data_IF_558703709704
#
_entry.id   IF_558703709704
#
_cell.length_a   1.000
_cell.length_b   1.000
_cell.length_c   1.000
_cell.angle_alpha   90.00
_cell.angle_beta   90.00
_cell.angle_gamma   90.00
#
_symmetry.space_group_name_H-M   'P 1'
#
loop_
_entity.id
_entity.type
_entity.pdbx_description
1 polymer ?
#
# COMPACT_ATOMS: atom_id res chain seq x y z
N UNK A 1 -13.84 -9.39 -12.43
CA UNK A 1 -12.38 -9.29 -11.87
C UNK A 1 -12.47 -8.29 -10.81
N UNK A 2 -11.50 -8.61 -9.47
CA UNK A 2 -11.45 -7.94 -8.38
C UNK A 2 -10.62 -6.48 -9.00
N UNK A 3 -11.13 -5.05 -7.84
CA UNK A 3 -9.96 -3.98 -8.64
C UNK A 3 -8.71 -4.24 -8.29
N UNK A 4 -8.51 -4.73 -7.41
CA UNK A 4 -6.98 -4.76 -6.95
C UNK A 4 -5.97 -5.75 -8.01
N UNK A 5 -6.92 -7.21 -8.66
CA UNK A 5 -6.36 -7.43 -9.60
C UNK A 5 -6.70 -6.78 -10.90
N UNK A 6 -6.99 -5.65 -11.28
CA UNK A 6 -7.13 -4.75 -12.37
C UNK A 6 -6.08 -3.65 -11.84
N UNK A 7 -5.36 -3.14 -10.92
CA UNK A 7 -4.65 -2.59 -10.42
C UNK A 7 -3.02 -2.81 -10.69
N UNK A 8 -3.16 -4.48 -10.15
CA UNK A 8 -1.94 -5.61 -10.72
C UNK A 8 -1.49 -5.24 -11.98
N UNK A 9 -2.73 -5.57 -13.08
CA UNK A 9 -2.26 -5.99 -14.62
C UNK A 9 -1.75 -4.28 -14.80
N UNK A 10 -2.25 -3.23 -14.49
CA UNK A 10 -1.75 -1.94 -15.30
C UNK A 10 -0.62 -2.06 -14.69
N UNK A 11 0.02 -2.09 -13.65
CA UNK A 11 1.41 -2.03 -13.20
C UNK A 11 2.41 -2.83 -14.03
N UNK A 12 1.81 -3.96 -13.94
CA UNK A 12 2.51 -5.06 -14.54
C UNK A 12 2.56 -4.82 -16.21
N UNK A 13 1.71 -4.24 -16.70
CA UNK A 13 1.93 -3.70 -18.39
C UNK A 13 2.83 -2.72 -18.28
N UNK A 14 2.87 -1.81 -17.93
CA UNK A 14 3.75 -0.54 -17.80
C UNK A 14 4.85 -0.65 -17.26
N UNK A 15 5.34 -1.64 -16.09
CA UNK A 15 6.64 -2.60 -15.79
C UNK A 15 7.10 -2.84 -17.11
N UNK A 16 6.37 -4.02 -17.73
CA UNK A 16 6.96 -4.56 -19.19
C UNK A 16 6.75 -3.40 -20.47
N UNK A 17 6.59 -2.26 -20.42
CA UNK A 17 6.29 -1.00 -21.24
C UNK A 17 7.54 -0.31 -20.98
N UNK A 18 8.22 -0.28 -19.64
CA UNK A 18 8.77 0.78 -19.01
C UNK A 18 9.93 1.18 -20.18
N UNK A 19 10.75 0.29 -20.63
CA UNK A 19 12.19 0.55 -21.47
C UNK A 19 11.91 1.17 -23.02
N UNK A 20 10.98 1.31 -23.52
CA UNK A 20 10.13 1.48 -24.67
C UNK A 20 10.23 3.50 -25.20
N UNK A 21 9.47 3.71 -23.68
CA UNK A 21 8.73 5.50 -23.60
C UNK A 21 9.25 5.86 -22.29
N UNK A 22 9.17 6.92 -22.18
CA UNK A 22 9.83 8.11 -21.31
C UNK A 22 8.26 8.26 -20.55
N UNK A 23 7.08 8.12 -20.96
CA UNK A 23 5.14 8.05 -20.53
C UNK A 23 4.42 7.00 -21.42
N UNK A 24 3.70 6.71 -20.70
CA UNK A 24 3.08 5.73 -21.33
C UNK A 24 2.00 6.39 -21.50
N UNK A 25 0.89 6.07 -22.83
CA UNK A 25 -0.67 6.67 -22.86
C UNK A 25 -1.83 5.71 -22.00
N UNK A 26 -2.44 6.22 -21.45
CA UNK A 26 -3.08 5.76 -20.47
C UNK A 26 -3.81 4.39 -21.11
N UNK A 27 -5.00 5.42 -22.22
CA UNK A 27 -5.83 4.16 -22.94
C UNK A 27 -5.23 2.95 -23.18
N UNK A 28 -3.66 3.10 -24.13
CA UNK A 28 -3.35 2.36 -24.94
C UNK A 28 -2.51 1.63 -23.58
N UNK A 29 -2.27 1.89 -22.47
CA UNK A 29 -1.71 0.78 -21.07
C UNK A 29 -3.26 -0.26 -20.60
N UNK A 30 -4.39 0.46 -20.48
CA UNK A 30 -5.37 -0.07 -20.42
C UNK A 30 -5.77 -1.28 -21.14
N UNK A 31 -5.76 -0.76 -22.42
CA UNK A 31 -6.26 -1.80 -23.27
C UNK A 31 -5.43 -3.13 -23.17
N UNK A 32 -3.84 -3.01 -23.65
CA UNK A 32 -2.85 -3.71 -23.78
C UNK A 32 -2.98 -5.01 -21.81
N UNK A 33 -3.12 -4.26 -20.91
CA UNK A 33 -3.48 -4.54 -19.74
C UNK A 33 -4.55 -5.90 -19.83
N UNK A 34 -5.52 -5.83 -21.03
CA UNK A 34 -6.33 -7.20 -21.15
C UNK A 34 -7.22 -6.81 -19.80
N UNK A 35 -7.53 -5.77 -19.25
CA UNK A 35 -8.77 -5.28 -18.21
C UNK A 35 -9.78 -5.09 -19.27
N UNK A 36 -11.14 -5.80 -18.64
CA UNK A 36 -12.39 -5.26 -18.87
C UNK A 36 -12.67 -3.54 -18.02
N UNK A 37 -13.42 -2.43 -18.95
CA UNK A 37 -13.60 -1.65 -17.77
C UNK A 37 -15.06 -1.18 -18.21
N UNK A 38 -15.73 -0.94 -17.23
CA UNK A 38 -17.04 -0.55 -17.43
C UNK A 38 -17.11 0.99 -17.47
N UNK A 39 -16.15 1.97 -17.50
CA UNK A 39 -15.63 3.32 -18.64
C UNK A 39 -14.60 3.82 -18.59
N UNK A 40 -14.52 4.74 -19.30
CA UNK A 40 -13.36 6.17 -18.72
C UNK A 40 -13.26 6.47 -17.56
N UNK A 41 -14.34 6.39 -17.04
CA UNK A 41 -14.38 7.00 -15.08
C UNK A 41 -14.56 5.67 -14.21
N UNK A 42 -14.17 4.61 -14.52
CA UNK A 42 -13.36 3.88 -14.14
C UNK A 42 -11.87 3.80 -14.14
N UNK A 43 -11.36 3.94 -15.35
CA UNK A 43 -9.74 3.63 -15.82
C UNK A 43 -9.53 5.34 -14.89
N UNK A 44 -9.92 6.29 -15.12
CA UNK A 44 -9.65 7.75 -14.22
C UNK A 44 -9.79 7.19 -12.47
N UNK A 45 -10.35 5.90 -12.34
CA UNK A 45 -10.58 6.08 -10.64
C UNK A 45 -9.20 5.21 -10.15
N UNK A 46 -8.95 4.05 -11.29
CA UNK A 46 -8.13 3.28 -11.30
C UNK A 46 -6.44 3.65 -11.03
N UNK A 47 -6.61 4.84 -12.48
CA UNK A 47 -4.76 5.38 -12.06
C UNK A 47 -5.08 6.41 -11.08
N UNK A 48 -5.81 6.86 -10.60
CA UNK A 48 -5.96 8.25 -9.40
C UNK A 48 -5.72 7.42 -8.23
N UNK A 49 -6.06 6.05 -8.18
CA UNK A 49 -5.76 5.19 -7.10
C UNK A 49 -4.01 4.84 -7.31
N UNK A 50 -3.48 4.46 -8.39
CA UNK A 50 -1.71 4.30 -8.35
C UNK A 50 -1.22 5.86 -8.27
N UNK A 51 -1.76 6.32 -8.77
CA UNK A 51 -1.32 7.83 -8.12
C UNK A 51 -0.99 8.60 -6.90
N UNK A 52 -2.12 8.07 -6.37
CA UNK A 52 -2.44 8.15 -4.95
C UNK A 52 -1.06 7.29 -4.08
N UNK A 53 -1.38 6.17 -4.22
CA UNK A 53 -0.47 5.33 -3.74
C UNK A 53 1.19 5.25 -4.26
N UNK A 54 1.34 6.35 -5.06
CA UNK A 54 2.50 6.81 -6.08
C UNK A 54 3.20 5.54 -6.06
N UNK A 55 2.38 4.85 -6.66
CA UNK A 55 3.22 3.74 -7.95
C UNK A 55 3.16 4.42 -9.45
N UNK A 56 2.88 5.17 -9.70
CA UNK A 56 2.28 5.63 -11.04
C UNK A 56 2.79 7.26 -10.86
N UNK A 57 3.36 7.97 -11.71
CA UNK A 57 3.18 9.39 -12.28
C UNK A 57 2.82 9.96 -13.41
N UNK A 58 1.30 10.93 -13.33
CA UNK A 58 1.34 10.63 -14.48
C UNK A 58 -0.30 12.06 -14.16
N UNK A 59 -0.41 12.41 -15.99
CA UNK A 59 -1.13 13.75 -15.73
C UNK A 59 -2.86 13.31 -16.79
N UNK A 60 -3.34 12.93 -15.88
CA UNK A 60 -4.73 12.66 -16.16
C UNK A 60 -5.80 14.06 -17.10
N UNK A 61 -6.51 13.74 -18.77
CA UNK A 61 -6.75 14.90 -19.15
C UNK A 61 -8.35 14.96 -18.59
N UNK A 62 -8.99 16.17 -18.91
CA UNK A 62 -10.89 16.40 -18.22
C UNK A 62 -11.47 15.64 -19.08
N UNK A 63 -11.03 15.37 -20.64
CA UNK A 63 -12.07 14.55 -21.21
C UNK A 63 -11.66 12.71 -21.26
N UNK A 64 -11.00 12.35 -20.78
CA UNK A 64 -10.53 11.46 -20.46
C UNK A 64 -9.17 10.75 -21.03
N UNK A 65 -8.71 9.66 -20.34
CA UNK A 65 -7.10 9.25 -20.57
C UNK A 65 -5.85 10.33 -20.30
N UNK A 66 -4.95 10.26 -20.64
CA UNK A 66 -3.57 10.70 -19.88
C UNK A 66 -2.22 9.94 -20.27
N UNK A 67 -1.49 10.70 -19.78
CA UNK A 67 0.36 9.94 -19.77
C UNK A 67 0.51 9.78 -18.41
N UNK A 68 1.04 8.03 -18.25
CA UNK A 68 1.44 7.55 -17.15
C UNK A 68 2.50 7.02 -17.31
N UNK A 69 3.22 6.95 -16.23
CA UNK A 69 5.08 6.43 -15.80
C UNK A 69 4.91 5.41 -14.38
N UNK A 70 5.18 4.20 -14.70
CA UNK A 70 5.85 3.83 -13.16
C UNK A 70 6.85 4.38 -12.37
N UNK A 71 6.80 4.65 -11.08
CA UNK A 71 7.60 4.99 -10.33
C UNK A 71 8.77 4.26 -9.84
N UNK A 72 9.53 4.47 -9.85
CA UNK A 72 10.65 3.49 -9.19
C UNK A 72 9.89 2.57 -7.77
N UNK A 73 8.83 3.56 -6.91
CA UNK A 73 8.10 2.51 -6.25
C UNK A 73 7.20 1.56 -6.89
N UNK A 74 6.60 1.71 -7.57
CA UNK A 74 5.91 0.75 -8.54
C UNK A 74 6.74 -0.49 -8.89
N UNK A 75 8.11 0.23 -9.74
CA UNK A 75 9.06 -1.00 -10.15
C UNK A 75 9.38 -1.76 -8.60
N UNK A 76 9.58 -1.41 -7.76
CA UNK A 76 9.78 -1.99 -6.20
C UNK A 76 8.43 -3.44 -6.22
N UNK A 77 7.56 -2.53 -6.28
CA UNK A 77 6.09 -3.28 -5.91
C UNK A 77 5.41 -4.30 -6.92
N UNK A 78 5.57 -4.39 -8.57
CA UNK A 78 5.43 -5.19 -9.17
C UNK A 78 7.11 -6.31 -8.99
N UNK A 79 8.04 -5.97 -8.75
CA UNK A 79 9.16 -7.15 -8.38
C UNK A 79 9.13 -7.91 -6.98
N UNK A 80 8.69 -7.52 -5.56
CA UNK A 80 8.57 -7.34 -4.30
C UNK A 80 7.41 -7.96 -3.75
N UNK A 81 6.19 -7.31 -4.12
CA UNK A 81 4.66 -7.37 -3.48
C UNK A 81 3.59 -6.62 -4.03
N UNK A 82 2.49 -7.41 -4.86
CA UNK A 82 1.41 -6.81 -5.34
C UNK A 82 -0.07 -6.99 -4.56
N UNK A 83 -0.81 -5.99 -5.44
CA UNK A 83 -2.34 -6.02 -4.72
C UNK A 83 -2.89 -7.35 -4.85
N UNK A 84 -2.89 -8.11 -5.72
CA UNK A 84 -3.34 -9.63 -5.67
C UNK A 84 -2.76 -10.75 -5.55
N UNK A 85 -1.05 -10.43 -5.05
CA UNK A 85 -0.20 -11.46 -4.87
C UNK A 85 0.82 -10.90 -3.53
N UNK A 86 1.22 -12.06 -2.51
CA UNK A 86 1.84 -11.62 -1.43
C UNK A 86 3.13 -12.14 -2.16
N UNK A 87 4.21 -11.48 -2.75
CA UNK A 87 5.30 -11.42 -2.94
C UNK A 87 6.56 -12.04 -2.34
N UNK A 88 7.19 -12.91 -2.74
CA UNK A 88 7.96 -13.80 -2.27
C UNK A 88 9.34 -12.26 -2.63
N UNK A 89 10.01 -12.53 -1.17
CA UNK A 89 11.17 -11.63 -1.97
C UNK A 89 11.77 -12.20 -2.92
N UNK A 90 12.34 -11.39 -4.02
CA UNK A 90 13.72 -11.65 -5.06
C UNK A 90 14.91 -11.22 -4.06
N UNK A 91 15.72 -12.03 -3.12
CA UNK A 91 17.01 -11.75 -3.03
C UNK A 91 17.66 -11.04 -4.44
N UNK A 92 17.81 -9.86 -4.69
CA UNK A 92 18.67 -9.78 -5.47
C UNK A 92 19.98 -9.41 -4.70
N UNK A 93 20.55 -10.25 -4.96
CA UNK A 93 22.11 -10.22 -4.45
C UNK A 93 23.10 -10.19 -4.90
N UNK A 94 23.19 -8.67 -5.22
CA UNK A 94 23.78 -7.60 -6.27
C UNK A 94 24.02 -6.86 -5.83
N UNK A 95 25.38 -6.48 -4.83
CA UNK A 95 26.63 -5.99 -4.64
C UNK A 95 26.39 -4.69 -5.20
N UNK A 96 26.15 -3.52 -4.32
CA UNK A 96 26.49 -2.32 -3.78
C UNK A 96 27.18 -2.05 -2.35
N UNK A 97 28.77 -2.41 -3.01
CA UNK A 97 29.66 -2.64 -2.08
C UNK A 97 30.09 -1.71 -1.70
N UNK A 98 29.44 -0.13 -1.29
CA UNK A 98 29.83 1.44 -0.48
C UNK A 98 30.87 1.02 1.17
N UNK A 99 32.16 1.02 -0.14
CA UNK A 99 33.49 1.32 1.34
C UNK A 99 33.55 2.39 1.35
N UNK A 100 32.45 2.97 2.35
CA UNK A 100 32.52 4.45 3.49
C UNK A 100 34.27 4.35 4.86
N UNK A 101 35.34 4.51 3.55
CA UNK A 101 36.70 4.89 4.53
C UNK A 101 36.39 6.03 5.23
N UNK A 102 36.58 6.13 6.17
CA UNK A 102 37.37 7.53 7.09
C UNK A 102 35.97 7.78 7.82
N UNK A 103 35.18 7.19 8.67
CA UNK A 103 34.08 7.68 9.94
C UNK A 103 35.03 7.03 10.73
N UNK A 104 35.56 8.00 11.50
CA UNK A 104 36.13 8.02 12.92
C UNK A 104 35.37 8.40 13.97
N UNK A 105 34.94 7.20 14.51
CA UNK A 105 34.33 7.62 15.95
C UNK A 105 32.27 6.77 15.36
N UNK A 106 32.66 5.69 16.20
CA UNK A 106 31.39 5.29 17.23
C UNK A 106 30.22 4.96 15.92
N UNK A 107 30.37 4.85 14.76
CA UNK A 107 28.80 3.35 14.27
C UNK A 107 29.40 2.23 14.12
N UNK A 108 28.68 1.54 15.13
CA UNK A 108 28.71 0.12 15.02
C UNK A 108 27.19 0.18 13.87
N UNK A 109 28.16 -0.37 12.64
CA UNK A 109 27.39 -0.50 11.38
C UNK A 109 26.62 -1.98 11.83
N UNK A 110 25.46 -2.29 12.10
CA UNK A 110 24.97 -3.73 12.72
C UNK A 110 24.43 -4.23 10.96
N UNK A 111 25.93 -4.52 10.87
CA UNK A 111 25.92 -5.69 8.99
C UNK A 111 25.44 -7.20 9.60
N UNK A 112 24.06 -7.54 9.05
CA UNK A 112 23.40 -9.07 9.88
C UNK A 112 22.95 -8.68 10.81
N UNK A 113 21.58 -8.38 9.98
CA UNK A 113 20.25 -9.01 11.11
C UNK A 113 19.35 -9.46 9.98
N UNK A 114 19.64 -10.45 9.47
CA UNK A 114 19.00 -10.89 8.56
C UNK A 114 17.89 -11.67 9.78
N UNK A 115 16.24 -11.97 9.87
CA UNK A 115 15.73 -11.64 10.84
C UNK A 115 15.55 -10.84 11.94
N UNK A 116 14.32 -9.49 11.71
CA UNK A 116 13.95 -9.42 13.03
C UNK A 116 12.96 -10.25 13.22
N UNK A 117 12.91 -10.53 13.82
CA UNK A 117 11.64 -11.11 14.84
C UNK A 117 11.19 -9.93 15.62
N UNK A 118 9.93 -9.43 14.80
CA UNK A 118 9.37 -8.46 15.43
C UNK A 118 8.43 -9.31 16.55
N UNK A 119 8.56 -9.24 17.91
CA UNK A 119 7.97 -10.13 18.78
C UNK A 119 7.02 -9.05 18.93
N UNK A 120 6.17 -9.58 18.32
CA UNK A 120 4.80 -8.75 18.64
C UNK A 120 4.01 -9.57 19.75
N UNK A 121 4.63 -8.86 20.88
CA UNK A 121 4.15 -9.69 21.84
C UNK A 121 2.89 -9.36 22.65
N UNK A 122 2.32 -9.08 21.60
CA UNK A 122 0.65 -8.28 21.99
C UNK A 122 -0.53 -8.71 20.70
N UNK A 123 -0.41 -9.43 19.80
CA UNK A 123 -1.27 -10.07 19.06
C UNK A 123 -2.65 -9.85 19.37
N UNK A 124 -2.70 -10.23 21.12
CA UNK A 124 -4.12 -10.70 21.24
C UNK A 124 -5.17 -9.25 21.85
N UNK A 125 -3.99 -8.25 22.22
CA UNK A 125 -4.60 -6.83 22.61
C UNK A 125 -5.10 -6.26 21.03
N UNK A 126 -3.88 -6.37 20.21
CA UNK A 126 -4.01 -5.73 19.07
C UNK A 126 -5.60 -6.47 18.65
N UNK A 127 -5.87 -7.68 18.36
CA UNK A 127 -6.71 -7.92 17.30
C UNK A 127 -8.17 -7.69 18.60
N UNK A 128 -8.03 -7.59 19.70
CA UNK A 128 -9.32 -7.21 20.87
C UNK A 128 -9.34 -5.55 20.09
N UNK A 129 -8.30 -4.79 20.16
CA UNK A 129 -8.65 -3.06 19.63
C UNK A 129 -9.34 -3.13 18.32
N UNK A 130 -8.67 -3.59 17.30
CA UNK A 130 -9.08 -3.97 15.94
C UNK A 130 -10.42 -4.02 15.86
N UNK A 131 -11.17 -4.77 17.11
CA UNK A 131 -12.67 -5.25 16.77
C UNK A 131 -13.37 -4.52 17.63
N UNK A 132 -12.61 -3.55 18.83
CA UNK A 132 -13.74 -2.85 19.23
C UNK A 132 -14.22 -1.61 17.96
N UNK A 133 -12.97 -1.18 17.37
CA UNK A 133 -12.49 -0.38 16.42
C UNK A 133 -14.09 -0.53 14.99
N UNK A 134 -13.99 -2.28 14.82
CA UNK A 134 -14.88 -2.68 13.56
C UNK A 134 -16.42 -2.07 14.50
N UNK A 135 -16.09 -2.66 15.67
CA UNK A 135 -17.77 -1.93 16.22
C UNK A 135 -18.00 -1.15 16.07
N UNK A 136 -17.51 0.18 16.71
CA UNK A 136 -17.52 1.63 16.74
C UNK A 136 -17.55 2.23 15.28
N UNK A 137 -16.72 1.68 14.06
CA UNK A 137 -17.62 2.10 12.86
C UNK A 137 -18.96 1.74 12.14
N UNK A 138 -19.08 0.07 12.64
CA UNK A 138 -20.40 -0.46 12.22
C UNK A 138 -21.46 0.74 12.82
N UNK A 139 -21.42 0.74 14.44
CA UNK A 139 -23.00 0.94 15.05
C UNK A 139 -22.70 2.92 15.27
N UNK A 140 -21.84 3.83 14.56
CA UNK A 140 -21.54 4.75 14.18
C UNK A 140 -22.83 4.99 13.46
N UNK A 141 -23.45 6.07 13.61
CA UNK A 141 -24.43 6.59 12.54
C UNK A 141 -24.28 7.64 12.26
N UNK A 142 -22.69 8.04 12.26
CA UNK A 142 -22.60 9.56 11.70
C UNK A 142 -21.54 8.83 10.29
N UNK A 143 -20.98 8.02 10.52
CA UNK A 143 -20.11 7.45 8.78
C UNK A 143 -21.10 6.91 8.26
N UNK A 144 -20.80 7.43 6.55
CA UNK A 144 -22.16 6.91 5.76
C UNK A 144 -21.62 5.92 5.47
N UNK A 145 -22.40 4.53 4.92
CA UNK A 145 -22.25 3.15 4.51
C UNK A 145 -20.59 2.74 3.76
N UNK A 146 -20.68 3.61 2.75
CA UNK A 146 -19.15 3.51 2.05
C UNK A 146 -18.49 3.70 2.33
N UNK A 147 -18.02 5.07 3.54
CA UNK A 147 -16.81 5.02 3.94
C UNK A 147 -16.66 4.32 5.04
N UNK A 148 -17.66 3.64 5.60
CA UNK A 148 -17.48 2.43 6.91
C UNK A 148 -17.51 1.46 6.12
N UNK A 149 -17.40 0.61 4.70
CA UNK A 149 -16.87 -0.19 4.19
C UNK A 149 -15.11 -0.22 3.38
N UNK A 150 -15.04 1.20 2.94
CA UNK A 150 -13.59 1.23 3.02
C UNK A 150 -12.96 1.67 4.25
N UNK A 151 -13.01 2.05 6.02
CA UNK A 151 -12.63 1.70 7.16
C UNK A 151 -12.36 0.49 7.69
N UNK A 152 -13.18 -0.41 6.93
CA UNK A 152 -13.58 -1.87 7.64
C UNK A 152 -12.40 -2.57 6.51
N UNK A 153 -12.33 -2.52 5.21
CA UNK A 153 -11.38 -3.30 4.19
C UNK A 153 -9.91 -2.72 4.43
N UNK A 154 -9.57 -1.26 5.39
CA UNK A 154 -8.58 -1.00 5.74
C UNK A 154 -7.53 -1.75 6.84
N UNK A 155 -9.37 -2.40 7.63
CA UNK A 155 -8.59 -2.36 8.75
C UNK A 155 -8.71 -4.83 8.80
N UNK A 156 -9.36 -4.58 7.42
CA UNK A 156 -8.68 -6.33 6.84
C UNK A 156 -7.43 -6.36 6.47
N UNK A 157 -6.59 -5.35 5.90
CA UNK A 157 -5.09 -5.31 5.33
C UNK A 157 -4.41 -5.39 6.24
N UNK A 158 -5.17 -4.49 7.61
CA UNK A 158 -4.25 -4.29 8.68
C UNK A 158 -3.94 -6.02 9.52
N UNK A 159 -5.52 -6.34 9.56
CA UNK A 159 -4.87 -7.66 9.98
C UNK A 159 -4.56 -8.73 9.37
N UNK A 160 -4.79 -8.88 8.00
CA UNK A 160 -3.66 -9.85 7.20
C UNK A 160 -2.42 -9.41 7.19
N UNK A 161 -1.99 -8.27 7.49
CA UNK A 161 -0.71 -8.07 7.75
C UNK A 161 -0.10 -8.32 8.96
N UNK A 162 -1.17 -8.20 9.67
CA UNK A 162 -0.30 -8.46 11.28
C UNK A 162 -0.72 -10.44 11.67
N UNK A 163 -1.22 -11.21 10.66
CA UNK A 163 -1.72 -11.92 10.54
C UNK A 163 0.39 -12.67 9.91
N UNK A 164 1.08 -11.77 8.81
CA UNK A 164 1.71 -12.17 8.51
C UNK A 164 2.86 -11.54 9.09
N UNK A 165 2.71 -11.32 10.42
CA UNK A 165 3.98 -10.48 11.30
C UNK A 165 4.45 -9.48 10.36
N UNK A 166 3.74 -8.56 9.46
CA UNK A 166 4.16 -7.44 8.88
C UNK A 166 3.50 -6.33 9.40
N UNK A 167 4.29 -5.33 9.30
CA UNK A 167 3.64 -4.00 9.87
C UNK A 167 2.46 -2.98 9.15
N UNK A 168 1.29 -2.68 9.20
CA UNK A 168 0.73 -2.60 8.08
C UNK A 168 0.55 -1.06 8.04
N UNK A 169 1.76 -0.26 7.29
CA UNK A 169 2.00 0.89 7.49
C UNK A 169 0.49 1.45 6.56
N UNK A 170 0.51 1.14 5.53
CA UNK A 170 -0.10 2.04 4.29
C UNK A 170 -1.78 2.03 4.71
N UNK A 171 -1.80 0.94 4.62
CA UNK A 171 -3.06 0.68 5.76
C UNK A 171 -3.69 1.65 6.97
N UNK A 172 -2.79 1.59 7.71
CA UNK A 172 -3.24 2.25 8.85
C UNK A 172 -2.40 3.82 8.46
N UNK A 173 -2.18 4.25 7.47
CA UNK A 173 -2.03 5.42 7.56
C UNK A 173 -3.17 6.00 6.75
N UNK A 174 -4.09 5.08 5.76
CA UNK A 174 -5.34 5.25 5.19
C UNK A 174 -6.23 5.52 5.99
N UNK A 175 -6.44 4.36 6.84
CA UNK A 175 -7.16 4.45 8.19
C UNK A 175 -7.40 5.60 9.26
N UNK A 176 -6.42 5.94 9.59
CA UNK A 176 -6.41 7.45 10.04
C UNK A 176 -6.78 8.31 9.24
N UNK A 177 -6.16 8.22 7.70
CA UNK A 177 -6.71 9.69 7.14
C UNK A 177 -8.45 10.19 7.25
N UNK A 178 -9.14 8.95 7.04
CA UNK A 178 -10.48 8.61 7.30
C UNK A 178 -10.81 8.81 8.76
N UNK A 179 -10.18 8.14 9.36
CA UNK A 179 -10.97 8.10 10.95
C UNK A 179 -10.62 9.55 11.39
N UNK A 180 -9.80 10.40 11.39
CA UNK A 180 -9.56 11.60 11.51
C UNK A 180 -10.75 12.43 11.25
N UNK A 181 -11.67 12.29 10.68
CA UNK A 181 -13.39 13.41 10.88
C UNK A 181 -14.15 12.39 11.55
N UNK A 182 -13.77 11.49 12.70
CA UNK A 182 -14.68 10.91 13.40
C UNK A 182 -13.78 10.70 15.07
N UNK A 183 -13.69 11.74 15.82
CA UNK A 183 -12.94 12.10 17.18
C UNK A 183 -13.22 10.42 17.51
N UNK A 184 -14.08 9.85 17.80
CA UNK A 184 -14.40 8.92 18.50
C UNK A 184 -13.28 7.14 17.58
N UNK A 185 -13.22 7.42 16.69
CA UNK A 185 -12.97 6.05 15.33
C UNK A 185 -11.56 6.54 15.58
N UNK A 186 -11.08 8.17 15.06
CA UNK A 186 -9.24 8.64 15.01
C UNK A 186 -8.76 7.95 16.80
N UNK A 187 -9.31 7.97 17.69
CA UNK A 187 -9.02 7.24 18.93
C UNK A 187 -8.49 6.38 19.38
N UNK A 188 -9.78 5.53 19.06
CA UNK A 188 -9.58 3.74 18.70
C UNK A 188 -8.47 3.34 17.71
N UNK A 189 -8.39 4.39 16.28
CA UNK A 189 -7.30 3.77 15.40
C UNK A 189 -5.65 4.17 15.98
N UNK A 190 -5.67 5.05 16.69
CA UNK A 190 -4.63 5.66 17.44
C UNK A 190 -4.32 4.53 18.40
N UNK A 191 -5.03 4.16 19.43
CA UNK A 191 -4.56 3.24 20.09
C UNK A 191 -3.82 1.75 19.71
N UNK A 192 -4.83 1.31 18.37
CA UNK A 192 -4.51 0.50 17.62
C UNK A 192 -3.21 0.79 17.08
N UNK A 193 -2.82 1.79 16.92
CA UNK A 193 -1.43 2.46 16.08
C UNK A 193 -0.06 2.23 17.17
N UNK A 194 -0.29 2.82 17.93
CA UNK A 194 0.24 2.53 19.65
C UNK A 194 0.64 1.22 19.58
N UNK A 195 -0.13 0.25 19.59
CA UNK A 195 -0.21 -1.57 19.93
C UNK A 195 0.99 -1.90 18.91
N UNK A 196 0.35 -1.32 17.37
CA UNK A 196 1.21 -1.78 16.59
C UNK A 196 2.66 -1.26 16.49
N UNK A 197 2.72 -0.34 16.18
CA UNK A 197 4.67 0.68 16.12
C UNK A 197 4.75 1.13 17.06
N UNK A 198 4.56 0.90 18.50
CA UNK A 198 5.45 0.95 19.65
C UNK A 198 5.64 -0.25 20.15
N UNK A 199 7.35 -0.58 19.31
CA UNK A 199 7.84 -1.87 19.82
C UNK A 199 8.93 -0.84 20.46
N UNK A 200 9.29 -1.22 21.61
CA UNK A 200 10.05 -0.96 22.61
C UNK A 200 11.17 -1.50 22.70
#
# INVERSE_FOLDING_TARGET
>A
MKQSEKLDLILKTLYNSRSNEEYSDLTETIDKSGITTVGEIENDTLISRLITDKLVEGNLFEEGGGFIKITSRGIDYVEEDSYSLKGSPITNNNYYNTNISNSSGGVSVVNSSNNVHVNISNIGDIRNKIEDLVKAIQVSSIIAEEQKTEMIECIDEIRTSLDRNKKPKYAFDALLAMANNFAGISTLAIEVGKLIFDVK
#
